data_IF_700414560845
#
_entry.id   IF_700414560845
#
_cell.length_a   1.000
_cell.length_b   1.000
_cell.length_c   1.000
_cell.angle_alpha   90.00
_cell.angle_beta   90.00
_cell.angle_gamma   90.00
#
_symmetry.space_group_name_H-M   'P 1'
#
loop_
_entity.id
_entity.type
_entity.pdbx_description
1 polymer ?
#
# COMPACT_ATOMS: atom_id res chain seq x y z
N UNK A 1 10.13 8.41 2.64
CA UNK A 1 9.06 8.96 1.78
C UNK A 1 9.47 8.92 0.34
N UNK A 2 8.44 9.73 -0.65
CA UNK A 2 9.00 10.30 -1.94
C UNK A 2 7.81 11.31 -1.94
N UNK A 3 8.44 12.59 -2.72
CA UNK A 3 7.96 13.57 -2.87
C UNK A 3 8.15 14.12 -4.28
N UNK A 4 7.46 14.55 -5.23
CA UNK A 4 7.39 15.27 -6.82
C UNK A 4 6.14 15.47 -6.70
N UNK A 5 6.61 17.25 -8.06
CA UNK A 5 6.46 18.27 -7.87
C UNK A 5 6.58 19.59 -7.33
N UNK A 6 6.28 20.42 -7.72
CA UNK A 6 6.81 21.82 -7.21
C UNK A 6 6.39 22.46 -6.34
N UNK A 7 7.09 23.10 -5.01
CA UNK A 7 6.39 23.77 -4.53
C UNK A 7 5.58 24.55 -4.61
N UNK A 8 4.22 25.00 -3.62
CA UNK A 8 3.40 25.75 -3.92
C UNK A 8 2.31 25.33 -4.92
N UNK A 9 2.21 23.91 -5.51
CA UNK A 9 1.49 23.41 -5.85
C UNK A 9 0.27 22.75 -4.94
N UNK A 10 -0.65 22.51 -5.26
CA UNK A 10 -1.96 21.86 -4.62
C UNK A 10 -1.39 20.38 -3.97
N UNK A 11 -1.43 19.72 -2.20
CA UNK A 11 -0.81 19.03 -2.17
C UNK A 11 -1.73 17.71 -2.58
N UNK A 12 -1.39 16.20 -2.61
CA UNK A 12 -1.60 15.29 -3.12
C UNK A 12 -1.24 14.29 -2.26
N UNK A 13 -1.76 13.76 -0.75
CA UNK A 13 -1.25 12.50 -0.20
C UNK A 13 -1.53 11.41 -0.51
N UNK A 14 -0.96 10.47 -1.08
CA UNK A 14 -1.09 8.97 -1.47
C UNK A 14 -0.93 8.30 -0.22
N UNK A 15 -1.62 7.50 0.20
CA UNK A 15 -1.30 6.14 1.17
C UNK A 15 -1.38 4.54 0.65
N UNK A 16 -0.53 4.20 0.32
CA UNK A 16 -0.24 2.85 -0.01
C UNK A 16 -0.92 1.66 0.33
N UNK A 17 -1.35 0.72 -0.54
CA UNK A 17 -1.87 -0.30 0.47
C UNK A 17 -0.81 -1.33 0.85
N UNK A 18 -1.43 -2.72 0.86
CA UNK A 18 -0.23 -3.50 2.12
C UNK A 18 0.74 -4.42 1.30
N UNK A 19 1.14 -4.06 0.23
CA UNK A 19 2.12 -4.55 -0.34
C UNK A 19 3.05 -3.63 -1.27
N UNK A 20 2.30 -2.26 -1.17
CA UNK A 20 2.83 -1.31 -1.93
C UNK A 20 3.88 -0.61 -1.16
N UNK A 21 4.71 0.22 -1.54
CA UNK A 21 6.00 1.55 -0.76
C UNK A 21 5.68 2.78 -1.39
N UNK A 22 6.64 3.62 -0.58
CA UNK A 22 6.36 5.05 -1.29
C UNK A 22 6.62 5.82 -2.42
N UNK A 23 7.29 4.87 -3.51
CA UNK A 23 7.76 5.02 -4.72
C UNK A 23 6.45 4.88 -5.53
N UNK A 24 5.39 6.31 -5.44
CA UNK A 24 4.14 6.24 -6.21
C UNK A 24 4.57 6.85 -7.84
N UNK A 25 5.45 7.53 -7.89
CA UNK A 25 5.75 8.26 -8.93
C UNK A 25 7.28 7.53 -9.90
N UNK A 26 8.08 7.40 -8.82
CA UNK A 26 8.96 6.84 -9.06
C UNK A 26 10.33 7.10 -10.32
N UNK A 27 10.92 6.45 -10.84
CA UNK A 27 11.67 7.55 -11.75
C UNK A 27 11.73 6.80 -13.39
N UNK A 28 12.12 7.25 -14.36
CA UNK A 28 11.94 6.92 -15.28
C UNK A 28 12.19 5.42 -15.48
N UNK A 29 13.55 4.67 -15.50
CA UNK A 29 14.01 3.68 -15.38
C UNK A 29 12.86 2.11 -14.00
N UNK A 30 12.50 3.49 -13.03
CA UNK A 30 11.76 2.26 -12.66
C UNK A 30 10.72 3.10 -12.30
N UNK A 31 9.34 2.99 -12.87
CA UNK A 31 8.16 3.96 -12.43
C UNK A 31 8.00 3.35 -11.89
N UNK A 32 7.28 4.47 -10.90
CA UNK A 32 6.36 4.01 -9.56
C UNK A 32 4.67 3.58 -9.60
N UNK A 33 4.24 2.77 -8.81
CA UNK A 33 2.85 2.17 -9.15
C UNK A 33 1.92 3.03 -9.65
N UNK A 34 1.81 4.35 -9.86
CA UNK A 34 0.92 5.13 -9.91
C UNK A 34 1.54 6.33 -10.94
N UNK A 35 2.53 5.52 -11.57
CA UNK A 35 3.05 6.60 -12.94
C UNK A 35 2.26 6.85 -13.96
N UNK A 36 1.33 5.64 -14.29
CA UNK A 36 0.14 5.46 -15.31
C UNK A 36 -0.73 7.08 -15.31
N UNK A 37 -0.97 6.94 -14.23
CA UNK A 37 -2.40 7.41 -13.74
C UNK A 37 -2.18 9.11 -13.44
N UNK A 38 -0.87 9.69 -12.82
CA UNK A 38 -0.26 10.98 -13.26
C UNK A 38 -0.36 11.45 -14.69
N UNK A 39 0.85 10.32 -15.34
CA UNK A 39 1.57 10.67 -16.65
C UNK A 39 0.24 10.75 -17.55
N UNK A 40 -0.84 9.78 -17.67
CA UNK A 40 -2.24 9.84 -17.60
C UNK A 40 -2.93 11.10 -17.79
N UNK A 41 -2.83 11.82 -17.09
CA UNK A 41 -3.30 13.26 -16.92
C UNK A 41 -4.68 13.37 -15.80
N UNK A 42 -4.94 12.16 -15.09
CA UNK A 42 -5.67 12.07 -14.32
C UNK A 42 -5.38 12.52 -13.18
N UNK A 43 -4.14 12.97 -12.71
CA UNK A 43 -3.64 13.49 -11.71
C UNK A 43 -2.45 14.44 -12.17
N UNK A 44 -2.58 15.38 -12.48
CA UNK A 44 -1.28 15.31 -13.99
C UNK A 44 -0.54 16.44 -12.89
N UNK A 45 0.82 15.77 -13.17
CA UNK A 45 2.29 16.70 -12.03
C UNK A 45 2.38 18.44 -12.18
N UNK A 46 1.86 18.71 -13.64
CA UNK A 46 1.68 19.59 -13.67
C UNK A 46 0.80 20.92 -12.84
N UNK A 47 0.02 20.11 -12.42
CA UNK A 47 -1.02 20.59 -11.01
C UNK A 47 -0.75 19.99 -10.00
N UNK A 48 -0.49 19.25 -9.79
CA UNK A 48 -0.06 18.77 -8.21
C UNK A 48 1.30 18.33 -7.70
N UNK A 49 1.29 18.43 -6.35
CA UNK A 49 2.43 17.91 -5.55
C UNK A 49 2.43 16.60 -4.87
N UNK A 50 2.47 15.47 -5.39
CA UNK A 50 2.81 14.08 -4.62
C UNK A 50 3.89 13.85 -3.33
N UNK A 51 3.03 13.23 -2.30
CA UNK A 51 3.63 12.96 -1.22
C UNK A 51 3.31 11.74 -0.66
N UNK A 52 4.25 10.53 -0.62
CA UNK A 52 4.12 9.24 -0.40
C UNK A 52 4.70 9.12 1.04
N UNK A 53 4.53 8.54 1.62
CA UNK A 53 5.00 7.45 3.13
C UNK A 53 5.03 6.36 2.69
N UNK A 54 6.50 5.33 3.28
CA UNK A 54 6.30 4.20 3.11
C UNK A 54 6.05 4.27 4.78
N UNK A 55 4.80 3.18 5.11
CA UNK A 55 4.63 2.81 6.14
C UNK A 55 5.51 2.53 6.91
N UNK A 56 5.52 2.83 8.65
CA UNK A 56 6.13 1.74 9.38
C UNK A 56 5.93 0.57 9.22
N UNK A 57 6.41 -0.49 9.74
CA UNK A 57 6.30 -1.60 9.53
C UNK A 57 6.35 -2.13 7.87
N UNK A 58 6.65 -1.81 7.35
CA UNK A 58 6.76 -2.09 5.42
C UNK A 58 8.45 -2.30 5.61
N UNK A 59 9.01 -2.99 4.63
CA UNK A 59 10.41 -3.50 4.79
C UNK A 59 11.25 -2.41 3.40
N UNK A 60 10.61 -1.18 2.83
CA UNK A 60 11.03 -0.62 1.80
C UNK A 60 11.47 0.52 2.42
N UNK A 61 12.14 0.74 3.49
CA UNK A 61 13.01 2.07 4.41
C UNK A 61 12.69 2.68 5.32
N UNK A 62 10.82 2.74 5.71
CA UNK A 62 11.11 2.76 7.14
C UNK A 62 11.02 1.85 8.17
N UNK A 63 11.25 2.52 9.45
CA UNK A 63 11.20 1.75 10.74
C UNK A 63 10.52 0.58 10.37
N UNK A 64 11.01 -0.44 10.70
CA UNK A 64 10.42 -2.12 10.16
C UNK A 64 11.38 -3.30 11.45
N UNK A 65 11.00 -4.11 11.46
CA UNK A 65 11.28 -5.17 11.84
C UNK A 65 12.80 -5.66 10.93
N UNK A 66 12.78 -5.19 9.64
CA UNK A 66 14.01 -5.30 9.23
C UNK A 66 15.10 -4.64 9.32
N UNK A 67 15.02 -3.25 9.66
CA UNK A 67 15.74 -2.32 10.24
C UNK A 67 16.00 -1.32 11.55
N UNK A 68 15.07 -2.29 12.41
CA UNK A 68 15.09 -2.10 13.72
C UNK A 68 15.06 -3.19 14.63
N UNK A 69 16.02 -3.51 15.24
CA UNK A 69 15.92 -4.90 16.05
C UNK A 69 15.50 -4.66 16.87
N UNK A 70 14.76 -3.25 17.67
CA UNK A 70 13.80 -3.53 18.88
C UNK A 70 12.07 -2.91 18.68
N UNK A 71 11.78 -3.18 17.03
CA UNK A 71 11.03 -3.00 16.67
C UNK A 71 9.75 -3.18 17.41
N UNK A 72 8.34 -2.73 17.77
CA UNK A 72 7.72 -3.16 18.64
C UNK A 72 7.20 -4.51 17.63
N UNK A 73 6.62 -5.68 18.58
CA UNK A 73 6.03 -6.45 18.21
C UNK A 73 4.96 -6.85 17.49
N UNK A 74 3.91 -5.59 17.71
CA UNK A 74 2.58 -5.56 17.56
C UNK A 74 2.38 -3.59 16.96
N UNK A 75 2.10 -3.32 16.24
CA UNK A 75 1.46 -2.38 15.95
C UNK A 75 0.34 -2.05 15.02
N UNK A 76 -0.50 -1.00 15.33
CA UNK A 76 -1.90 -1.17 14.45
C UNK A 76 -1.63 0.15 13.22
N UNK A 77 -2.68 -0.04 13.05
CA UNK A 77 -3.28 1.24 11.61
C UNK A 77 -2.98 2.78 12.08
N UNK A 78 -3.65 3.28 13.45
CA UNK A 78 -3.46 4.13 14.06
C UNK A 78 -1.95 4.35 14.38
N UNK A 79 -1.23 3.92 14.65
CA UNK A 79 0.34 4.00 15.02
C UNK A 79 1.12 4.13 13.83
N UNK A 80 0.74 3.49 12.32
CA UNK A 80 1.04 3.73 11.32
C UNK A 80 0.64 5.27 10.70
N UNK A 81 -0.63 6.02 10.67
CA UNK A 81 -1.40 6.62 10.31
C UNK A 81 -0.49 7.97 11.46
N UNK A 82 -0.44 7.85 12.75
CA UNK A 82 0.19 8.72 13.39
C UNK A 82 1.44 9.37 13.09
N UNK A 83 2.61 7.59 12.53
CA UNK A 83 3.56 8.46 11.93
C UNK A 83 3.39 8.68 10.97
N UNK A 84 2.24 8.60 10.35
CA UNK A 84 2.55 9.67 8.29
C UNK A 84 2.10 11.10 8.99
N UNK A 85 1.39 11.80 9.79
CA UNK A 85 0.99 12.74 10.27
C UNK A 85 2.30 13.53 10.95
N UNK A 86 2.76 12.88 11.21
CA UNK A 86 3.86 13.52 12.04
C UNK A 86 5.43 13.69 10.94
N UNK A 87 5.65 12.84 9.91
CA UNK A 87 5.82 13.16 8.95
C UNK A 87 5.51 14.19 8.01
N UNK A 88 4.17 14.26 7.29
CA UNK A 88 3.59 15.60 6.61
C UNK A 88 3.86 16.68 7.62
N UNK A 89 3.98 16.55 8.94
CA UNK A 89 3.78 17.89 9.43
C UNK A 89 5.34 18.46 9.74
N UNK A 90 6.14 17.63 9.30
CA UNK A 90 7.59 17.81 9.79
C UNK A 90 8.41 18.29 8.62
N UNK A 91 7.65 17.73 7.13
CA UNK A 91 7.54 18.92 6.04
C UNK A 91 6.78 19.90 5.91
N UNK A 92 6.38 20.39 6.90
CA UNK A 92 5.38 21.51 7.37
C UNK A 92 4.21 21.96 6.05
N UNK A 93 3.93 20.85 5.75
CA UNK A 93 2.29 20.37 5.31
C UNK A 93 1.36 20.73 6.46
N UNK A 94 0.28 21.84 6.06
CA UNK A 94 -1.05 21.54 6.95
C UNK A 94 -2.58 21.52 6.07
N UNK A 95 -2.36 21.83 5.11
CA UNK A 95 -3.29 21.55 3.76
C UNK A 95 -2.95 20.58 2.80
N UNK A 96 -4.20 19.75 2.92
CA UNK A 96 -4.14 18.38 1.74
C UNK A 96 -4.93 18.84 1.33
N UNK A 97 -4.93 18.85 -0.28
CA UNK A 97 -5.67 19.38 -1.51
C UNK A 97 -6.63 17.77 -1.72
N UNK A 98 -6.12 16.71 -2.02
CA UNK A 98 -6.49 15.36 -2.11
C UNK A 98 -5.58 14.07 -1.48
N UNK A 99 -6.40 13.95 -0.43
CA UNK A 99 -5.85 12.54 0.08
C UNK A 99 -6.82 11.45 -0.38
N UNK A 100 -5.60 10.28 -0.58
CA UNK A 100 -5.98 9.11 -1.16
C UNK A 100 -5.68 7.78 -1.05
N UNK A 101 -6.20 7.10 -1.11
CA UNK A 101 -5.52 5.56 -0.70
C UNK A 101 -6.55 4.12 -1.04
N UNK A 102 -6.14 3.02 -1.21
CA UNK A 102 -6.84 2.30 -1.50
C UNK A 102 -6.48 0.77 -0.71
N UNK A 103 -7.70 0.28 -0.12
CA UNK A 103 -7.45 -1.07 0.55
C UNK A 103 -6.55 -0.39 1.99
N UNK A 104 -5.37 -1.01 2.72
CA UNK A 104 -4.53 -0.28 3.69
C UNK A 104 -4.89 0.91 3.73
N UNK A 105 -4.52 1.80 2.19
CA UNK A 105 -4.22 3.02 1.74
C UNK A 105 -5.82 3.72 2.39
N UNK A 106 -6.54 3.50 1.72
CA UNK A 106 -8.13 3.91 2.24
C UNK A 106 -8.32 3.87 3.57
N UNK A 107 -7.72 2.55 4.09
CA UNK A 107 -7.97 2.86 5.43
C UNK A 107 -7.01 3.73 6.82
N UNK A 108 -5.81 3.95 5.94
CA UNK A 108 -5.37 5.72 6.41
C UNK A 108 -5.76 6.78 6.33
N UNK A 109 -6.76 7.20 5.29
CA UNK A 109 -7.33 7.82 4.46
C UNK A 109 -8.22 8.39 5.61
N UNK A 110 -8.91 7.09 5.76
CA UNK A 110 -10.56 7.15 6.84
C UNK A 110 -9.87 7.72 8.59
N UNK A 111 -8.67 7.06 9.10
CA UNK A 111 -7.94 7.08 10.18
C UNK A 111 -7.53 9.23 10.34
N UNK A 112 -6.73 8.94 8.96
CA UNK A 112 -6.19 10.81 8.62
C UNK A 112 -7.00 11.80 9.05
N UNK A 113 -8.48 11.17 8.09
CA UNK A 113 -9.64 12.22 8.15
C UNK A 113 -10.62 12.69 9.92
N UNK A 114 -10.24 11.58 10.31
CA UNK A 114 -11.11 11.46 11.76
C UNK A 114 -10.18 12.05 12.98
N UNK A 115 -8.80 11.95 12.41
CA UNK A 115 -8.15 13.09 13.43
C UNK A 115 -8.17 14.31 13.25
N UNK A 116 -8.31 14.89 12.04
CA UNK A 116 -8.58 16.14 12.03
C UNK A 116 -7.50 17.06 12.06
N UNK A 117 -6.34 16.26 11.66
CA UNK A 117 -4.68 17.46 11.93
C UNK A 117 -4.60 17.83 10.77
N UNK A 118 -5.05 18.01 9.91
CA UNK A 118 -5.00 18.79 8.63
C UNK A 118 -6.38 19.00 7.69
N UNK A 119 -6.32 20.20 7.32
CA UNK A 119 -7.43 21.10 6.35
C UNK A 119 -7.36 19.78 5.12
N UNK A 120 -8.47 19.20 5.00
CA UNK A 120 -8.48 18.31 3.72
C UNK A 120 -9.59 18.38 2.40
N UNK A 121 -9.37 19.04 1.48
CA UNK A 121 -10.46 19.07 0.50
C UNK A 121 -11.27 18.29 0.05
N UNK A 122 -10.42 17.44 -0.58
CA UNK A 122 -11.15 16.13 -1.53
C UNK A 122 -10.09 14.92 -0.70
N UNK A 123 -11.63 13.94 -0.47
CA UNK A 123 -10.32 12.95 -0.22
C UNK A 123 -11.05 11.25 -1.15
N UNK A 124 -10.44 10.35 -1.39
CA UNK A 124 -10.70 9.16 -1.99
C UNK A 124 -10.29 8.16 -1.83
N UNK A 125 -11.41 7.22 -0.73
CA UNK A 125 -11.63 6.41 -0.29
C UNK A 125 -11.59 4.76 -1.24
N UNK A 126 -10.70 3.72 -1.83
CA UNK A 126 -11.34 2.53 -2.69
C UNK A 126 -11.14 1.50 -1.87
N UNK A 127 -11.51 0.62 -2.12
CA UNK A 127 -11.48 -0.96 -1.73
C UNK A 127 -11.38 -1.15 -0.29
N UNK A 128 -11.96 -0.15 0.58
CA UNK A 128 -11.48 -0.32 1.98
C UNK A 128 -13.20 0.53 3.24
N UNK A 129 -13.06 -0.22 4.22
CA UNK A 129 -14.23 -0.74 5.20
C UNK A 129 -14.01 0.41 6.46
N UNK A 130 -14.88 0.38 7.44
CA UNK A 130 -15.01 0.98 8.48
C UNK A 130 -14.25 0.19 9.52
N UNK A 131 -13.98 -1.08 9.21
CA UNK A 131 -13.53 -2.25 10.20
C UNK A 131 -13.11 -3.26 9.12
N UNK A 132 -12.43 -3.96 9.60
CA UNK A 132 -11.38 -5.50 8.97
C UNK A 132 -12.57 -6.34 9.37
N UNK A 133 -13.58 -6.97 8.47
CA UNK A 133 -14.61 -8.01 8.11
C UNK A 133 -14.28 -9.15 8.65
N UNK A 134 -15.36 -10.66 9.24
CA UNK A 134 -14.62 -11.62 9.01
C UNK A 134 -13.80 -12.11 8.40
N UNK A 135 -14.44 -12.27 7.36
CA UNK A 135 -13.32 -12.84 5.99
C UNK A 135 -12.19 -12.18 5.90
N UNK A 136 -11.78 -10.71 5.85
CA UNK A 136 -10.80 -10.49 5.83
C UNK A 136 -9.55 -10.79 7.13
N UNK A 137 -10.09 -10.92 8.26
CA UNK A 137 -9.44 -11.87 9.71
C UNK A 137 -8.86 -13.03 9.13
N UNK A 138 -10.22 -13.88 8.78
CA UNK A 138 -9.52 -15.77 8.60
C UNK A 138 -8.85 -15.16 7.13
N UNK A 139 -8.63 -14.74 6.33
CA UNK A 139 -7.80 -14.46 4.80
C UNK A 139 -6.46 -14.06 5.74
N UNK A 140 -6.29 -13.48 6.45
CA UNK A 140 -4.98 -12.97 7.61
C UNK A 140 -4.69 -13.82 8.56
N UNK A 141 -5.28 -14.65 8.92
CA UNK A 141 -5.34 -15.40 9.63
C UNK A 141 -4.76 -16.57 8.85
N UNK A 142 -5.08 -17.18 7.95
CA UNK A 142 -4.34 -18.43 6.85
C UNK A 142 -3.13 -17.89 6.34
N UNK A 143 -3.16 -16.97 5.84
CA UNK A 143 -2.01 -16.06 5.47
C UNK A 143 -0.70 -16.13 6.82
N UNK A 144 -1.10 -15.84 7.66
CA UNK A 144 -0.02 -16.12 8.94
C UNK A 144 0.43 -17.44 9.39
N UNK A 145 -0.67 -18.47 9.33
CA UNK A 145 -0.14 -19.92 9.64
C UNK A 145 0.72 -20.40 8.86
N UNK A 146 0.37 -19.93 7.22
CA UNK A 146 0.95 -20.46 6.35
C UNK A 146 2.49 -20.10 6.26
N UNK A 147 2.61 -18.78 6.88
CA UNK A 147 4.15 -18.19 6.77
C UNK A 147 4.54 -18.80 8.35
N UNK A 148 4.08 -19.15 9.06
CA UNK A 148 4.44 -19.64 10.44
C UNK A 148 4.94 -20.72 9.99
N UNK A 149 4.47 -21.91 9.63
CA UNK A 149 4.63 -22.98 9.15
C UNK A 149 5.59 -23.27 8.08
N UNK A 150 5.52 -22.59 6.84
CA UNK A 150 6.27 -22.64 5.83
C UNK A 150 7.36 -21.71 5.22
N UNK A 151 7.77 -20.21 6.60
CA UNK A 151 8.56 -19.35 6.00
C UNK A 151 8.39 -18.88 4.70
N UNK A 152 9.46 -18.64 4.05
CA UNK A 152 9.18 -17.52 2.45
C UNK A 152 8.58 -18.51 1.63
N UNK A 153 8.14 -20.31 1.53
CA UNK A 153 6.90 -20.60 1.24
C UNK A 153 5.54 -20.28 1.52
N UNK A 154 5.84 -20.36 2.62
CA UNK A 154 4.49 -19.36 3.39
C UNK A 154 4.06 -18.23 2.67
N UNK A 155 4.78 -17.21 2.30
CA UNK A 155 4.70 -15.92 1.90
C UNK A 155 3.90 -16.42 0.35
N UNK A 156 4.81 -17.03 -0.30
CA UNK A 156 4.51 -17.38 -1.55
C UNK A 156 2.66 -17.84 -1.37
N UNK A 157 2.29 -18.95 -0.55
CA UNK A 157 1.04 -19.07 -0.38
C UNK A 157 0.03 -18.23 0.09
N UNK A 158 0.96 -17.15 0.69
CA UNK A 158 -0.32 -16.21 1.15
C UNK A 158 -0.58 -15.10 0.26
N UNK A 159 0.15 -14.76 -1.01
CA UNK A 159 0.07 -14.31 -2.09
C UNK A 159 -0.81 -14.42 -2.72
N UNK A 160 -0.45 -16.24 -3.47
CA UNK A 160 -1.82 -17.06 -3.92
C UNK A 160 -3.05 -16.57 -3.55
N UNK A 161 -3.27 -17.05 -1.95
CA UNK A 161 -4.64 -16.64 -1.36
C UNK A 161 -4.57 -14.95 -1.87
N UNK A 162 -4.09 -14.14 -2.03
CA UNK A 162 -4.49 -12.90 -2.12
C UNK A 162 -5.13 -12.74 -3.55
N UNK A 163 -4.39 -13.55 -4.36
CA UNK A 163 -4.98 -13.53 -5.84
C UNK A 163 -6.54 -13.96 -6.10
N UNK A 164 -6.60 -14.65 -5.12
CA UNK A 164 -7.97 -15.56 -5.19
C UNK A 164 -9.10 -14.18 -4.81
N UNK A 165 -8.58 -13.08 -4.05
CA UNK A 165 -10.21 -12.00 -3.31
C UNK A 165 -9.89 -10.50 -4.72
N UNK A 166 -8.38 -10.73 -5.16
CA UNK A 166 -8.06 -9.40 -6.05
C UNK A 166 -8.25 -9.58 -7.54
N UNK A 167 -8.50 -10.44 -7.99
CA UNK A 167 -9.02 -11.64 -9.34
C UNK A 167 -10.36 -11.88 -9.48
N UNK A 168 -11.16 -11.74 -10.70
CA UNK A 168 -12.60 -12.25 -10.52
C UNK A 168 -12.25 -13.45 -11.21
N UNK A 169 -12.82 -14.49 -11.31
CA UNK A 169 -12.89 -15.65 -11.62
C UNK A 169 -12.93 -15.36 -13.24
N UNK A 170 -13.60 -14.61 -13.71
CA UNK A 170 -14.17 -14.55 -14.79
C UNK A 170 -12.69 -13.86 -16.05
N UNK A 171 -12.24 -13.34 -15.34
CA UNK A 171 -10.69 -12.80 -15.53
C UNK A 171 -9.37 -13.45 -15.82
N UNK A 172 -9.44 -14.72 -15.04
CA UNK A 172 -8.77 -16.17 -15.49
C UNK A 172 -9.30 -16.49 -16.25
N UNK A 173 -10.41 -16.94 -16.43
CA UNK A 173 -11.22 -17.88 -17.29
C UNK A 173 -11.29 -17.07 -19.39
N UNK A 174 -10.96 -16.09 -18.82
CA UNK A 174 -10.73 -14.90 -20.23
C UNK A 174 -9.29 -15.03 -20.72
N UNK A 175 -8.23 -15.31 -19.91
CA UNK A 175 -6.89 -15.18 -19.69
C UNK A 175 -6.43 -16.37 -20.01
N UNK A 176 -6.77 -16.99 -19.61
CA UNK A 176 -5.84 -18.58 -19.19
C UNK A 176 -6.65 -19.87 -19.28
N UNK A 177 -5.96 -21.17 -19.06
CA UNK A 177 -6.47 -22.05 -19.21
C UNK A 177 -6.60 -22.65 -17.51
N UNK A 178 -7.18 -23.05 -17.02
CA UNK A 178 -6.80 -24.13 -15.76
C UNK A 178 -5.71 -24.23 -14.73
N UNK A 179 -5.17 -24.93 -15.69
CA UNK A 179 -3.30 -25.71 -15.74
C UNK A 179 -2.92 -23.84 -15.40
N UNK A 180 -2.83 -23.29 -16.69
CA UNK A 180 -2.47 -21.65 -16.35
C UNK A 180 -2.45 -21.01 -15.29
N UNK A 181 -3.94 -21.06 -14.99
CA UNK A 181 -3.71 -20.21 -14.10
C UNK A 181 -3.28 -20.74 -12.50
N UNK A 182 -2.86 -21.91 -12.39
CA UNK A 182 -2.04 -22.55 -11.09
C UNK A 182 -0.51 -22.14 -11.54
N UNK A 183 -0.26 -22.22 -12.19
CA UNK A 183 1.26 -22.10 -12.90
C UNK A 183 1.40 -20.52 -12.73
N UNK A 184 0.70 -19.48 -13.21
CA UNK A 184 0.27 -18.10 -13.23
C UNK A 184 0.56 -17.49 -11.69
N UNK A 185 -0.25 -18.18 -10.60
CA UNK A 185 -0.31 -17.88 -9.07
C UNK A 185 0.96 -18.59 -8.33
N UNK A 186 1.33 -19.47 -9.15
CA UNK A 186 2.99 -19.96 -7.91
C UNK A 186 3.99 -19.23 -8.50
N UNK A 187 3.61 -18.47 -9.89
CA UNK A 187 4.64 -17.78 -10.76
C UNK A 187 4.77 -16.23 -9.65
N UNK A 188 3.80 -16.06 -9.38
CA UNK A 188 3.37 -14.37 -8.86
C UNK A 188 4.05 -14.69 -7.31
N UNK A 189 3.41 -15.99 -6.72
CA UNK A 189 3.90 -15.94 -5.40
C UNK A 189 5.42 -16.06 -5.01
N UNK A 190 6.03 -16.72 -6.18
CA UNK A 190 7.27 -17.22 -6.47
C UNK A 190 8.26 -15.39 -6.17
N UNK A 191 7.76 -14.58 -7.48
CA UNK A 191 8.26 -13.70 -7.76
C UNK A 191 8.17 -12.48 -5.98
N UNK A 192 7.03 -12.46 -5.27
CA UNK A 192 6.64 -12.05 -4.57
C UNK A 192 7.82 -12.36 -3.29
N UNK A 193 7.70 -13.39 -3.03
CA UNK A 193 8.73 -14.03 -1.95
C UNK A 193 10.12 -13.46 -1.70
N UNK A 194 10.57 -13.50 -3.35
CA UNK A 194 11.80 -13.02 -3.10
C UNK A 194 12.10 -11.69 -2.87
N UNK A 195 10.92 -10.99 -3.08
CA UNK A 195 10.68 -9.08 -2.41
C UNK A 195 11.05 -8.93 -0.97
N UNK A 196 11.22 -10.13 0.17
CA UNK A 196 11.52 -9.98 1.08
C UNK A 196 12.26 -11.03 1.93
N UNK A 197 13.04 -10.16 2.65
CA UNK A 197 13.93 -10.44 3.68
C UNK A 197 12.82 -11.53 5.32
N UNK A 198 12.83 -12.44 4.95
CA UNK A 198 12.34 -13.58 6.26
C UNK A 198 13.28 -13.85 6.94
#
# INVERSE_FOLDING_TARGET
YEHVGYSGQPLVVVCHALTGNHLTYGTDEHPGWWREIIDGGYMPIYDYQFLTFNVIGSPFGSSSPLNDAHFPKTITLRDIVKAIELGIKALGFTKIDILIGGSLGGMQVMELLYNHQFEVDKAVILAATDKTSSYSRAFNEIAREAIHIGGKEGLSIARQLGFLTYRSSKSYDARFTPDEVVNYQRYQGNKFKESYDL
#
